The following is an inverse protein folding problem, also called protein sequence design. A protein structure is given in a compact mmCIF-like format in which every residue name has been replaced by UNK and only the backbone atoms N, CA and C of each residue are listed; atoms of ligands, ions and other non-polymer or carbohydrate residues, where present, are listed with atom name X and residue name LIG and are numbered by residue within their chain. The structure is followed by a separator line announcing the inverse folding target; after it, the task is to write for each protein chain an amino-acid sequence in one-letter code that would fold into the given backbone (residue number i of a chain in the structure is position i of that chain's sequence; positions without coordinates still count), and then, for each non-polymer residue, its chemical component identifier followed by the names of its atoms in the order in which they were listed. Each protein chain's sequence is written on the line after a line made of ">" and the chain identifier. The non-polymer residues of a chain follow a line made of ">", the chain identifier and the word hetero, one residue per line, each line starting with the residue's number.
data_IF_454740278541
#
_entry.id   IF_454740278541
#
_cell.length_a   1.000
_cell.length_b   1.000
_cell.length_c   1.000
_cell.angle_alpha   90.00
_cell.angle_beta   90.00
_cell.angle_gamma   90.00
#
_symmetry.space_group_name_H-M   'P 1'
#
loop_
_entity.id
_entity.type
_entity.pdbx_description
1 polymer ?
#
# COMPACT_ATOMS: atom_id res chain seq x y z
N UNK A 1 -8.63 -17.78 -24.27
CA UNK A 1 -9.81 -17.63 -23.27
C UNK A 1 -8.90 -18.05 -22.03
N UNK A 2 -7.29 -17.30 -22.01
CA UNK A 2 -6.52 -17.30 -20.90
C UNK A 2 -5.68 -16.58 -19.65
N UNK A 3 -6.72 -15.46 -19.97
CA UNK A 3 -6.24 -14.46 -18.71
C UNK A 3 -6.72 -13.98 -17.80
N UNK A 4 -8.20 -14.67 -17.46
CA UNK A 4 -9.18 -14.31 -16.36
C UNK A 4 -8.86 -14.77 -14.95
N UNK A 5 -7.87 -16.39 -15.42
CA UNK A 5 -6.89 -17.16 -14.11
C UNK A 5 -6.25 -16.41 -13.36
N UNK A 6 -5.20 -16.23 -14.16
CA UNK A 6 -3.78 -14.88 -13.72
C UNK A 6 -3.88 -13.84 -12.90
N UNK A 7 -4.96 -13.03 -13.18
CA UNK A 7 -5.39 -11.81 -13.00
C UNK A 7 -5.90 -11.87 -11.16
N UNK A 8 -6.63 -12.87 -11.01
CA UNK A 8 -7.39 -13.10 -10.25
C UNK A 8 -6.63 -13.38 -9.09
N UNK A 9 -5.11 -14.35 -9.58
CA UNK A 9 -3.87 -14.60 -8.73
C UNK A 9 -3.18 -13.30 -8.30
N UNK A 10 -3.16 -12.49 -9.34
CA UNK A 10 -2.51 -10.67 -9.05
C UNK A 10 -2.90 -10.21 -7.75
N UNK A 11 -4.29 -10.50 -8.35
CA UNK A 11 -4.95 -9.50 -7.06
C UNK A 11 -4.78 -10.17 -5.66
N UNK A 12 -4.73 -11.35 -5.77
CA UNK A 12 -5.05 -11.77 -4.82
C UNK A 12 -3.44 -12.08 -3.71
N UNK A 13 -2.14 -12.36 -4.35
CA UNK A 13 -1.00 -11.50 -4.23
C UNK A 13 -1.04 -10.15 -3.62
N UNK A 14 -1.60 -9.09 -4.30
CA UNK A 14 -1.22 -7.58 -3.67
C UNK A 14 -2.11 -7.65 -2.65
N UNK A 15 -3.30 -7.93 -1.92
CA UNK A 15 -3.75 -8.01 -1.07
C UNK A 15 -2.79 -8.75 0.52
N UNK A 16 -2.33 -9.68 -0.16
CA UNK A 16 -1.25 -9.99 1.05
C UNK A 16 -0.11 -9.92 1.54
N UNK A 17 0.69 -8.34 0.25
CA UNK A 17 1.68 -7.56 0.82
C UNK A 17 1.74 -7.05 2.36
N UNK A 18 2.91 -7.08 2.68
CA UNK A 18 2.81 -6.33 3.88
C UNK A 18 4.29 -5.98 4.05
N UNK A 19 4.17 -4.98 4.84
CA UNK A 19 5.57 -3.92 4.98
C UNK A 19 6.37 -4.76 6.25
N UNK A 20 7.42 -5.28 5.57
CA UNK A 20 8.47 -5.92 6.89
C UNK A 20 8.60 -4.59 7.56
N UNK A 21 8.57 -5.46 9.46
CA UNK A 21 8.97 -3.91 10.33
C UNK A 21 10.48 -2.96 10.19
N UNK A 22 11.50 -3.64 9.37
CA UNK A 22 12.51 -3.39 8.65
C UNK A 22 12.88 -2.67 7.67
N UNK A 23 11.78 -2.93 6.65
CA UNK A 23 11.50 -2.16 5.51
C UNK A 23 11.48 -0.99 5.21
N UNK A 24 12.47 0.47 4.83
CA UNK A 24 11.79 1.85 4.79
C UNK A 24 10.65 1.77 4.13
N UNK A 25 9.88 2.69 4.38
CA UNK A 25 8.33 2.90 4.02
C UNK A 25 8.52 3.78 2.30
N UNK A 26 9.53 4.40 2.03
CA UNK A 26 9.91 4.67 0.88
C UNK A 26 9.97 3.67 -0.37
N UNK A 27 10.77 2.39 -0.01
CA UNK A 27 10.74 1.21 -0.44
C UNK A 27 9.53 0.67 -0.60
N UNK A 28 8.76 0.25 0.55
CA UNK A 28 7.67 -0.31 0.62
C UNK A 28 6.54 0.17 -0.26
N UNK A 29 6.69 1.56 -0.44
CA UNK A 29 5.42 2.19 -1.47
C UNK A 29 5.88 1.73 -2.63
N UNK A 30 7.27 2.04 -2.81
CA UNK A 30 7.40 1.48 -4.27
C UNK A 30 7.17 0.10 -4.67
N UNK A 31 7.77 -0.72 -3.86
CA UNK A 31 6.77 -1.91 -4.26
C UNK A 31 5.19 -2.35 -4.39
N UNK A 32 4.79 -1.66 -3.49
CA UNK A 32 3.12 -1.64 -3.27
C UNK A 32 2.78 -1.20 -4.91
N UNK A 33 3.14 -0.33 -5.19
CA UNK A 33 3.14 0.97 -6.82
C UNK A 33 3.01 -0.43 -7.57
N UNK A 34 4.39 -0.63 -7.69
CA UNK A 34 5.09 -1.34 -9.00
C UNK A 34 4.08 -2.97 -8.85
N UNK A 35 3.73 -3.50 -7.42
CA UNK A 35 2.83 -4.99 -7.74
C UNK A 35 1.32 -4.17 -7.82
N UNK A 36 0.90 -2.91 -7.60
CA UNK A 36 -0.43 -2.65 -7.60
C UNK A 36 -0.38 -2.40 -9.79
N UNK A 37 0.65 -1.96 -9.92
CA UNK A 37 0.89 -1.67 -11.43
C UNK A 37 0.59 -2.90 -12.63
N UNK A 38 1.19 -3.60 -11.73
CA UNK A 38 0.98 -5.19 -12.57
C UNK A 38 -0.52 -5.54 -13.27
N UNK A 39 -1.59 -5.54 -12.07
CA UNK A 39 -2.86 -5.29 -11.92
C UNK A 39 -3.23 -4.98 -13.45
N UNK A 40 -4.16 -5.56 -14.08
CA UNK A 40 -4.80 -5.05 -15.09
C UNK A 40 -6.09 -3.79 -14.68
N UNK A 41 -5.90 -3.06 -15.75
CA UNK A 41 -7.13 -2.37 -14.90
C UNK A 41 -8.66 -2.71 -15.04
N UNK A 42 -9.20 -3.62 -15.72
CA UNK A 42 -10.07 -4.68 -15.36
C UNK A 42 -10.75 -5.62 -14.63
N UNK A 43 -9.45 -5.75 -14.06
CA UNK A 43 -9.65 -6.41 -12.13
C UNK A 43 -9.42 -5.35 -11.14
N UNK A 44 -8.40 -4.21 -11.40
CA UNK A 44 -7.91 -3.63 -10.62
C UNK A 44 -9.23 -2.66 -9.51
N UNK A 45 -8.86 -2.93 -8.25
CA UNK A 45 -9.57 -2.03 -7.12
C UNK A 45 -9.86 -0.75 -7.47
N UNK A 46 -10.90 -0.06 -7.47
CA UNK A 46 -11.26 1.24 -6.80
C UNK A 46 -9.89 1.95 -6.14
N UNK A 47 -9.50 3.61 -6.26
CA UNK A 47 -8.58 3.54 -5.29
C UNK A 47 -8.87 3.86 -3.94
N UNK A 48 -10.40 3.91 -3.74
CA UNK A 48 -10.24 3.50 -2.37
C UNK A 48 -10.18 2.25 -1.81
N UNK A 49 -10.87 1.01 -2.50
CA UNK A 49 -9.93 -0.16 -2.32
C UNK A 49 -8.72 -0.41 -1.88
N UNK A 50 -8.10 0.40 -3.29
CA UNK A 50 -5.91 0.17 -2.78
C UNK A 50 -5.88 0.61 -1.77
N UNK A 51 -6.13 2.35 -1.16
CA UNK A 51 -5.99 2.92 0.10
C UNK A 51 -5.98 2.15 1.33
N UNK A 52 -6.84 1.56 1.29
CA UNK A 52 -7.46 0.63 2.42
C UNK A 52 -6.61 -0.80 2.66
N UNK A 53 -6.20 -1.54 1.64
CA UNK A 53 -5.26 -2.34 1.43
C UNK A 53 -3.76 -1.79 1.74
N UNK A 54 -3.67 -0.50 1.64
CA UNK A 54 -2.25 -0.17 1.57
C UNK A 54 -1.96 -0.16 3.00
N UNK A 55 -3.25 0.92 3.94
CA UNK A 55 -2.88 0.94 5.62
C UNK A 55 -3.59 -0.09 6.22
N UNK A 56 -3.79 -1.84 5.33
CA UNK A 56 -3.62 -3.27 5.97
C UNK A 56 -2.34 -3.58 5.82
N UNK A 57 -1.75 -3.05 4.87
CA UNK A 57 -0.16 -3.86 4.54
C UNK A 57 0.48 -2.97 5.31
N UNK A 58 0.33 -1.48 6.03
CA UNK A 58 0.92 -1.32 7.03
C UNK A 58 0.99 -1.51 8.54
N UNK A 59 2.08 -1.44 9.24
CA UNK A 59 1.99 -1.08 10.81
C UNK A 59 0.82 -1.03 11.41
N UNK A 60 0.43 -1.04 12.65
CA UNK A 60 -0.70 -0.36 12.92
C UNK A 60 -0.47 0.96 13.31
N UNK A 61 1.03 1.36 13.78
CA UNK A 61 1.17 3.06 14.15
C UNK A 61 0.99 3.79 12.99
N UNK A 62 2.17 3.40 11.82
CA UNK A 62 2.15 3.89 10.71
C UNK A 62 0.48 4.48 9.97
N UNK A 63 -0.33 3.14 10.18
CA UNK A 63 -1.59 3.04 9.57
C UNK A 63 -2.78 4.26 10.50
N UNK A 64 -2.31 4.17 11.78
CA UNK A 64 -2.95 5.36 13.03
C UNK A 64 -2.77 6.58 12.58
N UNK A 65 -1.38 6.64 12.11
CA UNK A 65 -1.03 8.08 11.83
C UNK A 65 -1.39 8.79 10.42
N UNK A 66 -1.67 7.94 9.44
CA UNK A 66 -2.11 8.29 8.11
C UNK A 66 -3.31 8.74 8.22
N UNK A 67 -4.44 7.88 9.18
CA UNK A 67 -5.57 8.11 9.28
C UNK A 67 -5.59 9.64 10.29
N UNK A 68 -4.91 9.95 11.64
CA UNK A 68 -5.02 10.72 12.54
C UNK A 68 -4.90 12.16 11.39
N UNK A 69 -3.98 12.57 10.83
CA UNK A 69 -3.91 13.53 9.82
C UNK A 69 -4.85 13.65 8.47
N UNK A 70 -5.38 13.20 8.18
CA UNK A 70 -6.56 12.84 7.44
C UNK A 70 -5.88 12.54 5.58
N UNK A 71 -4.90 11.36 6.00
CA UNK A 71 -4.46 10.86 4.61
C UNK A 71 -5.64 10.01 3.98
N UNK A 72 -6.20 10.37 3.69
CA UNK A 72 -7.94 9.27 3.17
C UNK A 72 -7.30 8.93 1.51
N UNK A 73 -6.00 9.35 0.99
CA UNK A 73 -5.61 8.68 -0.61
C UNK A 73 -4.55 8.02 -0.34
N UNK A 74 -4.50 7.56 -1.43
CA UNK A 74 -3.14 6.35 -1.81
C UNK A 74 -1.77 7.45 -1.87
N UNK A 75 -1.80 8.84 -2.68
CA UNK A 75 -0.85 9.96 -2.70
C UNK A 75 -0.15 10.18 -1.35
N UNK A 76 -1.35 10.72 -1.17
CA UNK A 76 -1.50 11.60 0.54
C UNK A 76 -0.66 10.61 1.78
N UNK A 77 -1.34 9.66 1.87
CA UNK A 77 -0.55 7.92 2.22
C UNK A 77 0.63 8.16 2.58
N UNK A 78 1.35 7.76 0.90
CA UNK A 78 2.31 7.35 0.81
C UNK A 78 3.67 8.84 1.41
N UNK A 79 2.90 9.92 1.23
CA UNK A 79 3.89 11.30 1.49
C UNK A 79 3.97 11.09 2.89
N UNK A 80 2.80 10.87 3.47
CA UNK A 80 2.63 10.55 5.05
C UNK A 80 3.80 9.53 5.87
N UNK A 81 3.68 8.23 5.19
CA UNK A 81 4.55 7.29 5.66
C UNK A 81 6.01 7.38 5.51
N UNK A 82 6.25 8.45 4.21
CA UNK A 82 7.79 8.71 4.26
C UNK A 82 8.36 9.53 5.35
N UNK A 83 7.16 10.46 6.02
CA UNK A 83 7.35 11.36 6.80
C UNK A 83 7.44 10.99 7.85
N UNK A 84 6.77 9.67 8.49
CA UNK A 84 6.68 9.35 10.35
C UNK A 84 7.74 8.47 9.87
N UNK A 85 8.35 7.72 9.13
CA UNK A 85 9.54 6.82 9.34
C UNK A 85 10.73 8.41 9.79
N UNK A 86 10.76 9.15 9.19
CA UNK A 86 11.86 10.58 9.76
C UNK A 86 11.58 10.98 10.68
N UNK A 87 10.31 11.07 11.61
CA UNK A 87 9.77 11.35 12.71
C UNK A 87 10.40 10.27 13.92
N UNK A 88 9.82 8.72 13.52
CA UNK A 88 10.29 7.88 14.36
C UNK A 88 11.06 7.21 14.49
N UNK A 89 12.44 7.39 13.59
CA UNK A 89 13.76 7.16 13.78
C UNK A 89 14.54 8.42 14.18
N UNK A 90 14.29 9.99 15.00
CA UNK A 90 14.19 10.48 15.55
C UNK A 90 14.13 10.73 16.93
N UNK A 91 12.85 10.38 17.27
CA UNK A 91 12.32 10.13 18.54
C UNK A 91 12.77 9.16 19.74
#
# INVERSE_FOLDING_TARGET
>A
FGEKGDNLSLLEQFTTIKRDPNEHPTDFNFRFQRSWDKIPVVVRLRAEGTFLYYLKALNSDISMLIQSIGGTTLPVAYSISIRADNYLIQA
#
